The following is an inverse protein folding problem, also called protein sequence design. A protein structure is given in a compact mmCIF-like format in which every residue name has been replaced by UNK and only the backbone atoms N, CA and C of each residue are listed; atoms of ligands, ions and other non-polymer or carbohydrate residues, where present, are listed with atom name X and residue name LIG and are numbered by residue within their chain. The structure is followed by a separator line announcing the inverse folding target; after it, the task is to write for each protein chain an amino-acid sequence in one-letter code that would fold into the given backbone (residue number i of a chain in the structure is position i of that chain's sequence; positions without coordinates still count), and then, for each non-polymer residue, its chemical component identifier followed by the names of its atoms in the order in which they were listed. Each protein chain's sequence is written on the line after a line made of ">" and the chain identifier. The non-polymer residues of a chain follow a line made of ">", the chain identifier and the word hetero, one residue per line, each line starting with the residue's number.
data_IF_616227248791
#
_entry.id   IF_616227248791
#
_cell.length_a   1.000
_cell.length_b   1.000
_cell.length_c   1.000
_cell.angle_alpha   90.00
_cell.angle_beta   90.00
_cell.angle_gamma   90.00
#
_symmetry.space_group_name_H-M   'P 1'
#
loop_
_entity.id
_entity.type
_entity.pdbx_description
1 polymer ?
#
# COMPACT_ATOMS: atom_id res chain seq x y z
N UNK A 1 6.54 21.01 3.50
CA UNK A 1 6.04 19.88 4.39
C UNK A 1 4.67 20.36 4.75
N UNK A 2 3.66 19.75 5.05
CA UNK A 2 2.56 20.36 5.36
C UNK A 2 2.42 20.07 6.95
N UNK A 3 1.79 21.07 7.51
CA UNK A 3 1.26 21.51 8.75
C UNK A 3 0.13 20.98 9.11
N UNK A 4 -0.37 19.93 8.74
CA UNK A 4 -1.65 19.13 9.17
C UNK A 4 -1.16 17.82 9.30
N UNK A 5 -1.99 17.50 11.04
CA UNK A 5 -1.75 16.35 11.12
C UNK A 5 -2.35 15.34 10.90
N UNK A 6 -1.90 13.85 10.39
CA UNK A 6 -2.26 13.28 9.68
C UNK A 6 -4.13 12.87 9.57
N UNK A 7 -4.48 12.95 10.72
CA UNK A 7 -5.80 12.79 11.13
C UNK A 7 -6.56 13.95 10.11
N UNK A 8 -6.11 15.09 10.32
CA UNK A 8 -6.82 16.07 9.14
C UNK A 8 -6.38 15.90 7.75
N UNK A 9 -5.11 15.58 7.60
CA UNK A 9 -5.37 14.73 5.75
C UNK A 9 -5.96 13.94 5.51
N UNK A 10 -5.76 12.86 6.56
CA UNK A 10 -7.21 11.75 6.56
C UNK A 10 -8.32 12.67 5.91
N UNK A 11 -9.16 13.09 6.81
CA UNK A 11 -10.23 13.27 6.64
C UNK A 11 -11.31 14.25 5.27
N UNK A 12 -9.58 15.32 4.50
CA UNK A 12 -9.86 15.55 3.60
C UNK A 12 -9.94 14.69 2.41
N UNK A 13 -9.39 13.43 2.61
CA UNK A 13 -9.40 12.61 1.38
C UNK A 13 -10.63 11.84 1.26
N UNK A 14 -11.00 11.46 -0.10
CA UNK A 14 -12.44 10.56 -0.41
C UNK A 14 -11.78 9.17 -0.07
N UNK A 15 -12.98 8.51 0.57
CA UNK A 15 -12.73 7.00 0.95
C UNK A 15 -13.58 6.13 0.57
N UNK A 16 -13.60 5.13 -0.41
CA UNK A 16 -14.71 4.04 -0.85
C UNK A 16 -15.59 4.34 0.60
N UNK A 17 -16.71 3.22 -0.20
CA UNK A 17 -18.08 2.45 0.39
C UNK A 17 -17.68 2.07 2.17
N UNK A 18 -16.56 1.70 1.83
CA UNK A 18 -15.27 0.68 3.50
C UNK A 18 -14.62 1.66 4.15
N UNK A 19 -14.89 2.66 3.68
CA UNK A 19 -13.94 4.00 4.55
C UNK A 19 -12.33 3.79 4.32
N UNK A 20 -12.25 3.29 3.38
CA UNK A 20 -10.28 3.01 2.48
C UNK A 20 -10.19 3.82 1.45
N UNK A 21 -8.65 3.88 1.72
CA UNK A 21 -8.52 4.32 0.27
C UNK A 21 -7.00 3.66 -0.12
N UNK A 22 -7.20 3.55 -1.83
CA UNK A 22 -6.37 2.79 -1.75
C UNK A 22 -4.82 3.11 -1.83
N UNK A 23 -3.68 2.45 -1.63
CA UNK A 23 -2.43 3.01 -1.65
C UNK A 23 -1.53 2.20 -2.77
N UNK A 24 -0.63 2.71 -3.30
CA UNK A 24 0.16 1.88 -4.26
C UNK A 24 1.60 2.18 -4.00
N UNK A 25 2.51 0.83 -4.21
CA UNK A 25 3.44 1.58 -3.73
C UNK A 25 4.62 1.19 -4.90
N UNK A 26 5.71 2.16 -5.09
CA UNK A 26 6.48 1.81 -5.90
C UNK A 26 7.98 1.79 -5.25
N UNK A 27 8.92 1.37 -6.11
CA UNK A 27 10.39 1.44 -5.27
C UNK A 27 11.25 2.43 -6.00
N UNK A 28 11.57 3.74 -5.40
CA UNK A 28 11.69 4.82 -5.25
C UNK A 28 13.19 5.00 -5.82
N UNK A 29 13.75 3.55 -6.17
CA UNK A 29 15.06 3.99 -7.43
C UNK A 29 14.82 3.85 -8.51
N UNK A 30 14.00 2.75 -9.16
CA UNK A 30 13.54 2.64 -10.72
C UNK A 30 12.08 2.94 -10.92
N UNK A 31 11.05 3.11 -9.70
CA UNK A 31 9.99 3.60 -10.26
C UNK A 31 8.85 2.19 -10.31
N UNK A 32 9.24 1.15 -10.05
CA UNK A 32 8.86 -0.44 -10.21
C UNK A 32 7.53 -0.31 -9.33
N UNK A 33 6.26 -0.79 -9.85
CA UNK A 33 5.28 -1.04 -9.13
C UNK A 33 5.57 -2.04 -8.10
N UNK A 34 5.13 -2.39 -7.05
CA UNK A 34 5.67 -3.69 -6.05
C UNK A 34 4.17 -4.12 -5.70
N UNK A 35 3.18 -3.17 -5.07
CA UNK A 35 2.12 -3.35 -4.98
C UNK A 35 1.03 -2.37 -5.07
N UNK A 36 -0.50 -2.89 -4.60
CA UNK A 36 -1.55 -2.07 -4.34
C UNK A 36 -2.29 -2.60 -2.80
N UNK A 37 -2.35 -1.95 -1.71
CA UNK A 37 -3.06 -2.28 -1.01
C UNK A 37 -3.89 -1.09 -0.17
N UNK A 38 -4.93 -1.40 0.97
CA UNK A 38 -5.69 -0.24 1.36
C UNK A 38 -5.28 0.46 2.25
N UNK A 39 -5.91 1.53 3.36
CA UNK A 39 -5.52 2.10 3.96
C UNK A 39 -7.09 2.61 5.20
N UNK A 40 -6.62 2.01 5.76
CA UNK A 40 -7.74 2.88 7.30
C UNK A 40 -7.33 3.78 7.80
N UNK A 41 -8.07 4.88 8.13
CA UNK A 41 -7.26 5.92 8.69
C UNK A 41 -6.04 5.69 10.03
N UNK A 42 -6.01 4.49 10.83
CA UNK A 42 -5.09 4.26 11.36
C UNK A 42 -4.05 3.97 10.62
N UNK A 43 -4.24 2.99 9.69
CA UNK A 43 -3.08 2.82 9.12
C UNK A 43 -2.12 3.96 8.39
N UNK A 44 -3.34 4.62 8.01
CA UNK A 44 -2.42 5.84 7.06
C UNK A 44 -1.58 6.59 8.33
N UNK A 45 -2.11 6.95 9.34
CA UNK A 45 -1.51 7.45 10.89
C UNK A 45 0.03 6.97 10.62
N UNK A 46 -0.44 5.52 11.14
CA UNK A 46 0.78 5.37 11.24
C UNK A 46 1.65 5.41 10.62
N UNK A 47 1.50 4.91 9.48
CA UNK A 47 2.77 4.98 8.05
C UNK A 47 3.39 6.09 8.40
N UNK A 48 2.66 7.54 8.66
CA UNK A 48 3.22 8.67 8.51
C UNK A 48 4.01 8.84 10.31
N UNK A 49 3.44 7.99 10.98
CA UNK A 49 4.09 8.16 12.12
C UNK A 49 5.63 7.71 12.37
N UNK A 50 5.41 6.37 11.60
CA UNK A 50 6.63 5.48 11.75
C UNK A 50 7.52 5.18 10.56
N UNK A 51 7.00 6.03 9.91
CA UNK A 51 7.58 6.00 7.69
C UNK A 51 7.78 4.57 7.58
N UNK A 52 7.31 3.71 8.06
CA UNK A 52 6.92 2.50 7.40
C UNK A 52 5.61 1.79 7.22
N UNK A 53 5.16 1.55 5.95
CA UNK A 53 4.18 1.02 5.14
C UNK A 53 3.10 0.13 6.20
N UNK A 54 2.06 0.75 6.27
CA UNK A 54 0.53 -0.02 7.44
C UNK A 54 0.25 -0.32 6.27
N UNK A 55 -1.26 -0.94 6.49
CA UNK A 55 -2.11 -1.36 5.68
C UNK A 55 -3.51 -2.08 6.10
N UNK A 56 -4.44 -1.90 5.71
CA UNK A 56 -5.79 -2.34 6.26
C UNK A 56 -6.49 -3.59 5.48
N UNK A 57 -6.71 -4.85 5.78
CA UNK A 57 -6.60 -5.96 5.31
C UNK A 57 -8.20 -6.13 5.24
N UNK A 58 -8.80 -5.98 4.35
CA UNK A 58 -10.73 -6.05 4.30
C UNK A 58 -11.01 -7.92 4.56
N UNK A 59 -10.06 -8.39 4.15
CA UNK A 59 -10.41 -9.93 4.50
C UNK A 59 -10.34 -10.02 5.63
N UNK A 60 -9.25 -9.86 6.50
CA UNK A 60 -8.91 -10.04 7.74
C UNK A 60 -9.94 -9.02 8.88
N UNK A 61 -10.23 -7.80 8.27
CA UNK A 61 -10.58 -6.97 9.01
C UNK A 61 -10.04 -6.47 9.87
N UNK A 62 -8.52 -6.42 9.84
CA UNK A 62 -7.54 -5.88 10.65
C UNK A 62 -6.00 -4.97 10.14
N UNK A 63 -5.47 -4.09 11.13
CA UNK A 63 -4.47 -3.61 10.70
C UNK A 63 -3.04 -4.44 11.06
N UNK A 64 -2.13 -3.94 9.47
CA UNK A 64 -1.06 -4.71 9.39
C UNK A 64 0.03 -4.06 9.37
N UNK A 65 1.23 -4.08 9.75
CA UNK A 65 2.25 -3.11 9.63
C UNK A 65 3.58 -4.33 8.49
N UNK A 66 3.53 -4.06 7.13
CA UNK A 66 4.32 -4.78 6.08
C UNK A 66 5.25 -5.29 6.00
N UNK A 67 5.60 -6.37 6.67
CA UNK A 67 7.53 -6.97 6.97
C UNK A 67 7.22 -7.38 8.08
N UNK A 68 6.40 -7.50 8.94
CA UNK A 68 6.16 -7.49 10.81
C UNK A 68 6.39 -8.90 10.50
N UNK A 69 6.33 -10.08 10.17
CA UNK A 69 6.53 -11.31 10.33
C UNK A 69 7.49 -11.98 9.07
N UNK A 70 7.27 -11.02 7.91
CA UNK A 70 8.66 -11.42 6.74
C UNK A 70 9.82 -10.84 7.15
N UNK A 71 9.99 -9.77 7.51
CA UNK A 71 10.91 -8.77 7.98
C UNK A 71 11.05 -8.29 6.22
N UNK A 72 10.46 -8.02 5.54
CA UNK A 72 10.59 -7.36 4.31
C UNK A 72 9.81 -6.08 4.10
N UNK A 73 9.94 -5.27 5.07
CA UNK A 73 9.44 -3.84 5.50
C UNK A 73 9.47 -3.10 4.20
N UNK A 74 8.22 -1.64 4.00
CA UNK A 74 8.44 -0.75 2.81
C UNK A 74 8.62 0.75 3.66
N UNK A 75 10.13 0.55 4.11
CA UNK A 75 10.53 2.14 4.19
C UNK A 75 9.62 3.66 3.32
N UNK A 76 9.28 4.09 3.93
CA UNK A 76 8.43 5.52 3.23
C UNK A 76 9.52 6.38 2.69
N UNK A 77 10.02 6.60 1.62
CA UNK A 77 11.08 7.62 0.97
C UNK A 77 10.16 9.29 0.66
N UNK A 78 9.00 8.66 0.53
CA UNK A 78 8.23 10.01 -0.19
C UNK A 78 6.82 9.25 -0.63
N UNK A 79 6.21 10.50 -0.28
CA UNK A 79 4.00 10.03 -0.27
C UNK A 79 3.52 11.14 -1.23
N UNK A 80 2.54 11.02 -1.72
CA UNK A 80 1.88 11.83 -2.62
C UNK A 80 0.30 11.36 -2.39
N UNK A 81 -0.45 12.25 -3.13
CA UNK A 81 -1.80 12.07 -3.23
C UNK A 81 -2.51 12.40 -4.71
N UNK A 82 -3.24 11.65 -5.44
CA UNK A 82 -3.78 12.25 -6.86
C UNK A 82 -4.92 13.05 -6.87
N UNK A 83 -5.15 13.91 -7.92
CA UNK A 83 -5.20 15.01 -8.07
C UNK A 83 -6.94 15.11 -7.44
N UNK A 84 -7.82 13.65 -7.28
CA UNK A 84 -8.97 13.81 -6.78
C UNK A 84 -9.10 13.07 -5.59
N UNK A 85 -8.12 13.06 -5.28
CA UNK A 85 -7.51 12.81 -3.14
C UNK A 85 -8.52 11.64 -2.96
N UNK A 86 -8.65 10.53 -3.66
CA UNK A 86 -8.61 9.38 -3.67
C UNK A 86 -7.55 7.93 -3.58
N UNK A 87 -6.52 8.04 -3.85
CA UNK A 87 -5.54 7.36 -4.39
C UNK A 87 -3.93 8.24 -3.60
N UNK A 88 -3.32 7.10 -2.78
CA UNK A 88 -2.28 7.34 -2.53
C UNK A 88 -0.78 6.74 -3.09
N UNK A 89 0.22 7.28 -3.00
CA UNK A 89 1.46 7.12 -4.14
C UNK A 89 2.24 7.11 -2.97
N UNK A 90 3.28 6.07 -2.88
CA UNK A 90 4.22 5.48 -1.65
C UNK A 90 5.43 5.28 -2.70
N UNK A 91 6.86 6.26 -2.62
CA UNK A 91 7.69 5.90 -2.90
C UNK A 91 7.99 5.50 -2.13
N UNK A 92 9.13 4.04 -1.76
CA UNK A 92 9.82 3.22 -0.66
C UNK A 92 10.84 2.05 -1.18
N UNK A 93 11.59 2.11 -0.16
CA UNK A 93 12.61 1.27 -0.05
C UNK A 93 12.49 -0.11 0.41
N UNK A 94 12.47 -1.02 -0.73
CA UNK A 94 11.89 -2.38 -0.37
C UNK A 94 12.84 -3.51 0.07
N UNK A 95 12.85 -3.64 1.24
CA UNK A 95 13.30 -5.04 1.71
C UNK A 95 13.25 -6.34 1.51
N UNK A 96 13.35 -6.86 0.43
CA UNK A 96 12.92 -8.48 0.07
C UNK A 96 12.05 -8.10 -0.75
N UNK A 97 11.18 -9.01 -1.25
CA UNK A 97 9.96 -9.52 -2.05
C UNK A 97 8.86 -8.42 -1.09
N UNK A 98 7.88 -7.54 -2.45
CA UNK A 98 6.90 -7.11 -2.07
C UNK A 98 5.65 -7.83 -1.56
N UNK A 99 6.00 -9.14 -2.90
CA UNK A 99 4.40 -10.18 -2.74
C UNK A 99 4.84 -11.39 -1.98
N UNK A 100 3.46 -11.37 -1.21
CA UNK A 100 3.93 -12.96 -0.52
C UNK A 100 4.07 -14.11 -0.78
N UNK A 101 4.16 -14.31 -2.19
CA UNK A 101 4.63 -15.57 -3.14
C UNK A 101 5.84 -15.65 -3.35
N UNK A 102 6.87 -14.40 -3.12
CA UNK A 102 8.35 -14.08 -2.77
C UNK A 102 8.64 -14.07 -4.23
N UNK A 103 7.56 -13.33 -4.96
CA UNK A 103 7.62 -11.86 -6.09
C UNK A 103 8.13 -10.67 -5.74
N UNK A 104 9.34 -10.11 -6.13
CA UNK A 104 9.21 -8.50 -5.85
C UNK A 104 7.92 -7.71 -6.08
N UNK A 105 7.65 -7.80 -6.94
CA UNK A 105 6.14 -7.38 -7.28
C UNK A 105 5.38 -7.88 -7.48
N UNK A 106 3.88 -7.44 -6.95
CA UNK A 106 2.78 -8.57 -6.94
C UNK A 106 2.36 -8.30 -8.23
N UNK A 107 2.57 -7.64 -9.07
CA UNK A 107 2.34 -7.65 -10.86
C UNK A 107 2.86 -8.17 -11.37
N UNK A 108 3.44 -9.47 -11.63
CA UNK A 108 4.44 -10.59 -12.18
C UNK A 108 3.93 -11.06 -12.94
N UNK A 109 2.10 -11.40 -13.32
CA UNK A 109 1.28 -11.76 -14.05
C UNK A 109 0.78 -11.22 -15.26
N UNK A 110 1.38 -11.55 -16.22
CA UNK A 110 0.34 -10.78 -17.84
C UNK A 110 -0.54 -10.93 -18.02
N UNK A 111 -1.66 -9.88 -18.42
CA UNK A 111 -2.45 -10.40 -18.70
C UNK A 111 -3.04 -11.40 -20.26
N UNK A 112 -1.97 -11.69 -20.99
CA UNK A 112 -1.72 -12.33 -22.04
C UNK A 112 -1.66 -13.98 -21.76
N UNK A 113 -1.40 -13.86 -20.51
CA UNK A 113 -0.76 -15.16 -19.97
C UNK A 113 -1.42 -16.11 -18.71
N UNK A 114 -2.28 -14.92 -18.42
CA UNK A 114 -3.28 -15.13 -17.18
C UNK A 114 -4.57 -16.42 -17.25
N UNK A 115 -4.83 -16.96 -16.71
CA UNK A 115 -5.60 -18.33 -16.97
C UNK A 115 -6.59 -18.50 -15.87
N UNK A 116 -7.79 -17.36 -16.15
CA UNK A 116 -8.60 -17.77 -14.63
C UNK A 116 -9.05 -18.77 -14.24
N UNK A 117 -9.14 -19.86 -15.38
CA UNK A 117 -9.52 -20.93 -14.81
C UNK A 117 -8.93 -21.75 -13.69
N UNK A 118 -7.49 -21.57 -13.95
CA UNK A 118 -6.29 -22.14 -13.33
C UNK A 118 -6.10 -21.48 -12.41
N UNK A 119 -6.46 -20.47 -11.33
CA UNK A 119 -6.70 -19.63 -10.17
C UNK A 119 -7.25 -20.33 -9.39
N UNK A 120 -6.77 -20.45 -7.98
CA UNK A 120 -7.52 -20.35 -6.68
C UNK A 120 -8.31 -19.31 -6.08
N UNK A 121 -9.36 -19.15 -5.88
CA UNK A 121 -9.62 -18.12 -4.89
C UNK A 121 -9.31 -18.10 -3.90
N UNK A 122 -8.81 -16.96 -2.87
CA UNK A 122 -8.77 -16.59 -1.55
C UNK A 122 -9.70 -15.89 -1.03
#
# INVERSE_FOLDING_TARGET
>A
MSNLNPHEMWAKMKKNSDGLVPAITVDYENGEVLMMAYMNEEAFCLTCETGFMHYYSRSRNSLWKKGETSGHFQKVMSASIDCDRDTLLYKIDQTGAACHTGNRSCFYTSLNDWDPASDKEE
#
